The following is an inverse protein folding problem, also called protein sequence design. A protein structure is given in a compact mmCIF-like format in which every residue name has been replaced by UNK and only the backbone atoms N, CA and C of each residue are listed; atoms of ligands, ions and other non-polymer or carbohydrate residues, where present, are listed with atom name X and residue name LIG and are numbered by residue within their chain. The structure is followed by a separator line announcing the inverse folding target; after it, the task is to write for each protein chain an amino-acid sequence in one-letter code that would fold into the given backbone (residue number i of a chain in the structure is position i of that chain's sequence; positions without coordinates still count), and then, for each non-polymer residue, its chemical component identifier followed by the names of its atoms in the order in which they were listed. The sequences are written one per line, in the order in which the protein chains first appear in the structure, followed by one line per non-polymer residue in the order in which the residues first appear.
data_IF_893514939483
#
_entry.id   IF_893514939483
#
_cell.length_a   1.000
_cell.length_b   1.000
_cell.length_c   1.000
_cell.angle_alpha   90.00
_cell.angle_beta   90.00
_cell.angle_gamma   90.00
#
_symmetry.space_group_name_H-M   'P 1'
#
loop_
_entity.id
_entity.type
_entity.pdbx_description
1 polymer ?
#
# COMPACT_ATOMS: atom_id res chain seq x y z
N UNK A 1 -95.89 -18.89 -20.90
CA UNK A 1 -95.10 -18.32 -21.74
C UNK A 1 -95.01 -16.62 -21.85
N UNK A 2 -93.61 -16.97 -21.85
CA UNK A 2 -92.82 -15.68 -21.69
C UNK A 2 -93.37 -14.22 -20.45
N UNK A 3 -92.94 -13.90 -19.52
CA UNK A 3 -93.15 -12.46 -18.74
C UNK A 3 -92.11 -11.56 -19.27
N UNK A 4 -92.48 -10.40 -18.78
CA UNK A 4 -92.01 -8.95 -19.03
C UNK A 4 -92.28 -7.70 -19.43
N UNK A 5 -92.87 -6.48 -18.70
CA UNK A 5 -92.96 -5.55 -19.31
C UNK A 5 -92.66 -4.55 -18.40
N UNK A 6 -91.75 -3.93 -18.85
CA UNK A 6 -90.86 -2.42 -17.72
C UNK A 6 -90.30 -2.18 -16.80
N UNK A 7 -89.61 -1.54 -16.65
CA UNK A 7 -89.01 -0.12 -16.51
C UNK A 7 -87.67 0.33 -16.07
N UNK A 8 -87.92 1.92 -16.92
CA UNK A 8 -87.42 2.97 -16.79
C UNK A 8 -85.54 3.07 -16.61
N UNK A 9 -84.66 3.92 -17.44
CA UNK A 9 -83.49 4.40 -17.50
C UNK A 9 -82.97 4.91 -16.17
N UNK A 10 -81.84 4.40 -15.45
CA UNK A 10 -81.14 4.89 -14.98
C UNK A 10 -79.62 5.57 -14.95
N UNK A 11 -79.64 7.17 -14.44
CA UNK A 11 -77.75 7.75 -14.93
C UNK A 11 -76.85 7.21 -14.10
N UNK A 12 -76.29 7.08 -14.91
CA UNK A 12 -74.87 6.58 -14.31
C UNK A 12 -73.99 7.98 -14.11
N UNK A 13 -73.25 8.65 -12.71
CA UNK A 13 -72.30 9.48 -12.78
C UNK A 13 -71.38 8.66 -11.81
N UNK A 14 -70.35 9.38 -12.55
CA UNK A 14 -68.66 9.83 -12.02
C UNK A 14 -68.42 8.82 -10.96
N UNK A 15 -67.29 8.25 -10.35
CA UNK A 15 -66.77 8.51 -9.67
C UNK A 15 -64.98 8.43 -9.77
N UNK A 16 -64.04 8.74 -10.19
CA UNK A 16 -62.47 8.74 -10.71
C UNK A 16 -61.57 8.50 -9.21
N UNK A 17 -61.35 7.16 -8.52
CA UNK A 17 -60.48 7.71 -7.59
C UNK A 17 -58.99 7.21 -7.58
N UNK A 18 -58.41 8.85 -7.87
CA UNK A 18 -57.33 9.07 -7.93
C UNK A 18 -56.43 8.27 -6.73
N UNK A 19 -55.64 7.38 -6.90
CA UNK A 19 -54.34 6.20 -5.80
C UNK A 19 -53.64 7.24 -6.02
N UNK A 20 -53.35 8.37 -5.52
CA UNK A 20 -51.83 8.68 -4.78
C UNK A 20 -50.85 7.56 -4.65
N UNK A 21 -50.22 7.39 -5.04
CA UNK A 21 -48.91 6.96 -4.26
C UNK A 21 -47.74 7.55 -4.27
N UNK A 22 -47.65 7.69 -2.85
CA UNK A 22 -47.05 8.75 -2.21
C UNK A 22 -45.58 7.62 -2.54
N UNK A 23 -44.75 8.31 -3.40
CA UNK A 23 -43.74 7.06 -3.86
C UNK A 23 -42.89 7.91 -2.67
N UNK A 24 -42.85 7.20 -1.24
CA UNK A 24 -41.51 7.71 -0.55
C UNK A 24 -39.80 7.25 -0.62
N UNK A 25 -39.61 7.84 -1.53
CA UNK A 25 -38.17 7.16 -2.27
C UNK A 25 -37.13 7.14 -0.88
N UNK A 26 -37.40 5.86 -0.63
CA UNK A 26 -36.40 5.14 0.61
C UNK A 26 -34.86 4.95 0.47
N UNK A 27 -33.67 5.77 0.31
CA UNK A 27 -32.69 5.40 -0.26
C UNK A 27 -31.95 4.26 0.80
N UNK A 28 -32.68 2.97 0.14
CA UNK A 28 -32.07 1.59 0.63
C UNK A 28 -30.35 1.63 0.32
N UNK A 29 -29.49 1.69 1.42
CA UNK A 29 -28.44 1.23 1.45
C UNK A 29 -28.11 -0.01 1.08
N UNK A 30 -27.37 -0.32 0.48
CA UNK A 30 -27.27 -1.66 0.01
C UNK A 30 -26.60 -2.31 1.12
N UNK A 31 -27.92 -3.51 1.15
CA UNK A 31 -27.19 -4.55 2.60
C UNK A 31 -26.49 -5.98 2.61
N UNK A 32 -25.55 -6.04 2.68
CA UNK A 32 -23.82 -7.03 2.27
C UNK A 32 -24.88 -8.14 3.18
N UNK A 33 -24.86 -8.80 1.97
CA UNK A 33 -25.03 -10.42 1.92
C UNK A 33 -24.04 -11.52 1.89
N UNK A 34 -24.26 -12.48 2.53
CA UNK A 34 -23.27 -13.16 3.36
C UNK A 34 -23.42 -14.94 3.31
N UNK A 35 -22.72 -15.63 2.64
CA UNK A 35 -22.62 -16.90 2.20
C UNK A 35 -22.98 -18.00 3.78
N UNK A 36 -23.12 -19.33 3.56
CA UNK A 36 -23.04 -19.86 4.60
C UNK A 36 -21.63 -20.36 4.42
N UNK A 37 -21.06 -20.56 5.28
CA UNK A 37 -20.85 -20.02 6.48
C UNK A 37 -20.41 -18.43 6.06
N UNK A 38 -20.59 -17.61 7.09
CA UNK A 38 -20.10 -16.14 6.40
C UNK A 38 -19.03 -15.80 6.32
N UNK A 39 -17.62 -16.34 7.23
CA UNK A 39 -16.69 -16.15 7.58
C UNK A 39 -15.87 -17.78 7.75
N UNK A 40 -14.81 -18.13 7.29
CA UNK A 40 -13.76 -19.37 7.29
C UNK A 40 -12.64 -19.18 7.34
N UNK A 41 -11.85 -20.24 8.26
CA UNK A 41 -10.43 -20.07 8.53
C UNK A 41 -10.09 -20.53 7.14
N UNK A 42 -9.20 -20.19 6.21
CA UNK A 42 -8.48 -20.76 5.32
C UNK A 42 -6.67 -21.27 5.60
N UNK A 43 -6.05 -20.56 6.61
CA UNK A 43 -4.89 -21.23 7.37
C UNK A 43 -4.57 -20.45 8.51
N UNK A 44 -4.25 -21.01 9.39
CA UNK A 44 -3.88 -20.08 11.08
C UNK A 44 -2.41 -20.54 11.47
N UNK A 45 -1.49 -19.85 11.19
CA UNK A 45 -0.49 -20.17 12.22
C UNK A 45 -0.14 -20.19 13.75
N UNK A 46 0.90 -21.45 14.20
CA UNK A 46 0.64 -21.16 15.45
C UNK A 46 0.72 -19.62 16.58
N UNK A 47 1.20 -18.25 15.60
CA UNK A 47 1.28 -17.60 16.20
C UNK A 47 0.66 -16.57 15.44
N UNK A 48 -0.42 -16.92 15.32
CA UNK A 48 -1.17 -16.03 13.53
C UNK A 48 -1.20 -14.22 14.63
N UNK A 49 -0.35 -13.30 14.23
CA UNK A 49 -1.04 -11.90 14.22
C UNK A 49 -0.83 -11.17 13.32
N UNK A 50 -0.21 -11.78 11.95
CA UNK A 50 -0.90 -10.86 10.34
C UNK A 50 -1.55 -11.39 9.84
N UNK A 51 -2.90 -10.85 9.70
CA UNK A 51 -3.96 -11.25 9.36
C UNK A 51 -4.41 -11.07 7.75
N UNK A 52 -4.65 -11.78 6.68
CA UNK A 52 -4.91 -11.68 5.11
C UNK A 52 -6.48 -11.88 5.06
N UNK A 53 -7.77 -11.19 4.90
CA UNK A 53 -8.55 -11.60 4.62
C UNK A 53 -9.09 -11.26 2.95
N UNK A 54 -9.53 -12.67 2.61
CA UNK A 54 -9.92 -12.86 1.12
C UNK A 54 -11.46 -12.59 1.42
N UNK A 55 -11.79 -11.72 0.41
CA UNK A 55 -13.57 -11.25 0.30
C UNK A 55 -13.85 -11.71 -1.49
N UNK A 56 -14.57 -11.63 -1.80
CA UNK A 56 -15.18 -11.39 -3.16
C UNK A 56 -16.40 -10.61 -3.34
N UNK A 57 -15.77 -9.98 -4.78
CA UNK A 57 -16.50 -9.22 -4.92
C UNK A 57 -17.22 -9.44 -6.56
N UNK A 58 -18.34 -9.10 -6.62
CA UNK A 58 -19.23 -9.34 -8.13
C UNK A 58 -19.16 -11.01 -7.87
N UNK A 59 -19.83 -12.06 -6.99
CA UNK A 59 -19.78 -13.49 -6.96
C UNK A 59 -20.76 -13.60 -6.21
N UNK A 60 -21.96 -13.93 -7.32
CA UNK A 60 -23.10 -14.84 -7.21
C UNK A 60 -23.17 -15.84 -6.01
N UNK A 61 -24.76 -16.06 -5.88
CA UNK A 61 -24.84 -17.71 -5.00
C UNK A 61 -24.44 -18.29 -5.09
N UNK A 62 -24.72 -18.50 -6.91
CA UNK A 62 -24.45 -19.85 -7.46
C UNK A 62 -22.70 -19.91 -7.74
N UNK A 63 -22.32 -19.00 -7.63
CA UNK A 63 -20.54 -18.54 -7.88
C UNK A 63 -19.59 -18.92 -6.77
N UNK A 64 -20.29 -18.85 -5.25
CA UNK A 64 -19.42 -18.81 -3.95
C UNK A 64 -18.27 -20.39 -4.56
N UNK A 65 -18.76 -21.28 -5.23
CA UNK A 65 -17.56 -22.46 -5.55
C UNK A 65 -16.25 -21.98 -6.14
N UNK A 66 -16.76 -20.98 -7.33
CA UNK A 66 -15.63 -19.98 -7.93
C UNK A 66 -15.35 -19.33 -7.48
N UNK A 67 -15.68 -18.54 -6.42
CA UNK A 67 -14.87 -17.74 -5.42
C UNK A 67 -14.02 -18.62 -4.44
N UNK A 68 -14.33 -19.40 -4.15
CA UNK A 68 -13.86 -20.35 -2.96
C UNK A 68 -12.61 -21.18 -3.88
N UNK A 69 -12.56 -21.28 -4.63
CA UNK A 69 -11.64 -22.12 -5.62
C UNK A 69 -10.47 -20.61 -5.95
N UNK A 70 -10.74 -19.79 -6.24
CA UNK A 70 -10.23 -18.41 -6.23
C UNK A 70 -9.19 -17.78 -4.83
N UNK A 71 -10.17 -18.10 -3.93
CA UNK A 71 -9.29 -18.06 -2.10
C UNK A 71 -8.09 -19.24 -2.13
N UNK A 72 -8.49 -20.36 -2.76
CA UNK A 72 -7.84 -21.30 -2.56
C UNK A 72 -6.50 -20.89 -3.25
N UNK A 73 -6.94 -20.92 -4.42
CA UNK A 73 -5.19 -20.23 -5.16
C UNK A 73 -4.29 -18.99 -5.06
N UNK A 74 -5.41 -18.15 -4.34
CA UNK A 74 -4.52 -17.06 -3.60
C UNK A 74 -3.58 -17.40 -2.43
N UNK A 75 -4.38 -17.74 -1.67
CA UNK A 75 -3.82 -18.75 -0.21
C UNK A 75 -2.40 -19.41 -0.90
N UNK A 76 -2.86 -20.32 -1.88
CA UNK A 76 -1.71 -20.96 -1.84
C UNK A 76 0.08 -20.42 -2.47
N UNK A 77 -0.33 -19.30 -3.60
CA UNK A 77 0.70 -18.08 -4.00
C UNK A 77 0.82 -17.50 -3.13
N UNK A 78 0.58 -17.00 -2.06
CA UNK A 78 1.05 -16.08 -0.78
C UNK A 78 1.68 -17.13 0.28
N UNK A 79 1.34 -17.91 0.72
CA UNK A 79 1.80 -19.24 1.04
C UNK A 79 3.17 -20.06 0.81
N UNK A 80 3.46 -19.72 -0.33
CA UNK A 80 3.96 -20.42 -1.42
C UNK A 80 5.48 -19.51 -1.20
N UNK A 81 5.20 -18.05 -1.90
CA UNK A 81 6.28 -17.23 -1.70
C UNK A 81 7.40 -16.97 -0.63
N UNK A 82 8.47 -16.38 -0.79
CA UNK A 82 9.60 -15.66 0.50
C UNK A 82 8.88 -14.54 0.43
N UNK A 83 8.79 -14.09 1.96
CA UNK A 83 9.13 -14.40 2.64
C UNK A 83 7.78 -15.25 3.73
N UNK A 84 6.67 -15.10 2.84
CA UNK A 84 5.32 -15.59 3.80
C UNK A 84 5.40 -16.98 3.85
N UNK A 85 6.24 -17.63 3.00
CA UNK A 85 6.58 -19.34 2.94
C UNK A 85 7.51 -19.23 4.57
N UNK A 86 8.47 -18.19 5.22
CA UNK A 86 9.31 -18.41 6.55
C UNK A 86 8.66 -18.07 7.33
N UNK A 87 7.70 -17.11 7.67
CA UNK A 87 6.52 -16.34 8.69
C UNK A 87 5.38 -16.87 8.91
N UNK A 88 5.11 -18.14 7.94
CA UNK A 88 3.68 -19.02 8.01
C UNK A 88 3.25 -19.11 9.43
N UNK A 89 3.89 -19.14 10.46
CA UNK A 89 3.75 -19.20 11.91
C UNK A 89 2.79 -17.89 12.27
N UNK A 90 3.38 -16.70 11.72
CA UNK A 90 2.95 -15.44 11.91
C UNK A 90 1.38 -14.66 11.23
N UNK A 91 1.20 -16.11 10.62
CA UNK A 91 0.12 -15.79 9.54
C UNK A 91 -1.21 -16.15 9.75
N UNK A 92 -2.61 -15.49 9.52
CA UNK A 92 -3.68 -16.26 9.29
C UNK A 92 -4.35 -15.65 7.60
N UNK A 93 -5.20 -16.70 7.79
CA UNK A 93 -5.98 -16.25 6.13
C UNK A 93 -7.13 -16.64 6.42
N UNK A 94 -8.41 -15.58 6.36
CA UNK A 94 -9.35 -16.37 6.33
C UNK A 94 -10.39 -15.98 4.87
N UNK A 95 -11.39 -15.88 4.51
CA UNK A 95 -12.30 -16.07 3.75
C UNK A 95 -13.62 -15.47 4.22
N UNK A 96 -14.27 -14.35 3.70
CA UNK A 96 -15.38 -14.26 4.12
C UNK A 96 -16.44 -13.99 2.77
N UNK A 97 -17.33 -14.76 2.90
CA UNK A 97 -18.59 -15.41 1.79
C UNK A 97 -19.14 -14.04 1.45
N UNK A 98 -18.81 -13.05 0.53
CA UNK A 98 -19.91 -11.76 0.01
C UNK A 98 -20.77 -12.62 -1.27
N UNK A 99 -21.80 -12.29 -0.69
CA UNK A 99 -22.83 -12.43 -2.04
C UNK A 99 -22.90 -11.08 -2.80
N UNK A 100 -22.75 -11.38 -3.84
CA UNK A 100 -23.26 -10.08 -5.25
C UNK A 100 -24.84 -10.61 -5.81
N UNK A 101 -25.87 -9.64 -6.12
CA UNK A 101 -26.79 -9.85 -6.68
C UNK A 101 -26.52 -10.19 -8.28
N UNK A 102 -25.59 -9.40 -9.00
CA UNK A 102 -25.17 -9.59 -10.23
C UNK A 102 -23.35 -9.83 -10.31
N UNK A 103 -23.05 -10.71 -11.47
CA UNK A 103 -22.10 -11.65 -11.46
C UNK A 103 -21.21 -10.58 -12.61
N UNK A 104 -19.95 -10.54 -12.07
CA UNK A 104 -19.01 -9.45 -12.64
C UNK A 104 -19.13 -8.04 -11.93
N UNK A 105 -18.02 -7.48 -12.00
CA UNK A 105 -18.17 -6.05 -12.17
C UNK A 105 -18.16 -4.92 -13.30
N UNK A 106 -18.61 -3.95 -12.94
CA UNK A 106 -18.70 -2.57 -14.11
C UNK A 106 -17.18 -1.95 -14.32
N UNK A 107 -17.33 -1.77 -15.98
CA UNK A 107 -16.03 -1.66 -16.72
C UNK A 107 -15.61 0.11 -16.77
N UNK A 108 -16.29 0.97 -15.69
CA UNK A 108 -16.45 2.36 -14.83
C UNK A 108 -17.17 2.79 -14.10
N UNK A 109 -17.08 3.46 -13.56
CA UNK A 109 -18.08 3.87 -11.87
C UNK A 109 -19.33 4.75 -12.60
N UNK A 110 -19.11 5.47 -13.67
CA UNK A 110 -20.39 5.72 -14.87
C UNK A 110 -21.48 4.89 -15.30
N UNK A 111 -20.51 3.47 -14.86
CA UNK A 111 -21.63 2.27 -15.80
C UNK A 111 -22.80 2.19 -15.02
N UNK A 112 -22.53 1.32 -13.18
CA UNK A 112 -23.11 1.48 -12.42
C UNK A 112 -24.80 0.78 -12.68
N UNK A 113 -23.85 -0.57 -13.47
CA UNK A 113 -25.30 -1.71 -13.85
C UNK A 113 -25.22 -2.84 -12.66
N UNK A 114 -23.84 -2.82 -12.07
CA UNK A 114 -24.40 -4.57 -11.64
C UNK A 114 -23.92 -4.32 -9.88
N UNK A 115 -24.89 -4.49 -9.29
CA UNK A 115 -25.32 -4.66 -7.79
C UNK A 115 -24.06 -5.58 -6.96
N UNK A 116 -23.15 -5.74 -6.66
CA UNK A 116 -21.97 -6.24 -6.77
C UNK A 116 -21.82 -6.01 -5.26
N UNK A 117 -21.09 -7.15 -4.25
CA UNK A 117 -21.57 -6.64 -2.96
C UNK A 117 -20.65 -5.16 -2.16
N UNK A 118 -19.37 -5.08 -2.72
CA UNK A 118 -18.60 -4.32 -2.75
C UNK A 118 -18.64 -3.22 -3.60
N UNK A 119 -19.40 -3.01 -4.61
CA UNK A 119 -19.66 -1.93 -5.25
C UNK A 119 -18.43 -1.41 -6.45
N UNK A 120 -18.13 -2.90 -7.11
CA UNK A 120 -16.57 -2.98 -7.54
C UNK A 120 -16.55 -2.55 -9.15
N UNK A 121 -15.74 -1.45 -9.41
CA UNK A 121 -15.53 -0.99 -11.25
C UNK A 121 -13.88 -0.75 -11.01
N UNK A 122 -14.06 -1.02 -12.77
CA UNK A 122 -12.38 -1.14 -13.26
C UNK A 122 -12.46 0.54 -13.60
N UNK A 123 -11.37 1.27 -13.09
CA UNK A 123 -10.59 2.70 -13.35
C UNK A 123 -9.16 2.26 -14.27
N UNK A 124 -9.50 2.40 -15.45
CA UNK A 124 -8.33 1.58 -16.73
C UNK A 124 -7.79 0.46 -16.26
N UNK A 125 -6.92 0.04 -15.42
CA UNK A 125 -6.21 -1.36 -14.75
C UNK A 125 -6.48 -1.41 -13.74
N UNK A 126 -6.77 -0.72 -12.62
CA UNK A 126 -7.38 -0.51 -11.26
C UNK A 126 -8.13 -0.87 -11.06
N UNK A 127 -8.71 -1.77 -10.22
CA UNK A 127 -10.32 -2.49 -10.15
C UNK A 127 -10.25 -1.81 -8.31
N UNK A 128 -11.02 -0.61 -8.38
CA UNK A 128 -11.90 -0.48 -7.22
C UNK A 128 -12.88 -1.13 -6.86
N UNK A 129 -13.34 -0.77 -5.11
CA UNK A 129 -14.27 -1.01 -4.55
C UNK A 129 -14.93 0.10 -3.21
N UNK A 130 -16.14 -0.25 -3.13
CA UNK A 130 -16.38 1.12 -2.15
C UNK A 130 -15.84 0.47 -0.40
N UNK A 131 -15.11 1.36 -0.19
CA UNK A 131 -15.02 1.58 0.88
C UNK A 131 -15.25 1.41 2.49
N UNK A 132 -16.53 1.70 2.34
CA UNK A 132 -17.61 2.05 3.11
C UNK A 132 -18.26 0.82 3.71
N UNK A 133 -18.24 -0.03 2.56
CA UNK A 133 -19.00 -1.47 2.30
C UNK A 133 -17.93 -2.44 2.92
N UNK A 134 -16.58 -2.19 2.52
CA UNK A 134 -15.41 -2.76 2.85
C UNK A 134 -15.38 -3.05 4.37
N UNK A 135 -15.47 -1.44 4.92
CA UNK A 135 -15.39 -1.32 6.30
C UNK A 135 -16.59 -1.70 7.10
N UNK A 136 -17.92 -1.89 7.12
CA UNK A 136 -19.04 -2.49 7.33
C UNK A 136 -18.46 -4.13 7.22
N UNK A 137 -18.25 -4.82 6.63
CA UNK A 137 -17.85 -5.94 6.28
C UNK A 137 -16.86 -6.51 7.58
N UNK A 138 -15.46 -5.38 7.77
CA UNK A 138 -14.63 -5.53 8.51
C UNK A 138 -14.90 -5.59 10.18
N UNK A 139 -15.59 -4.27 9.95
CA UNK A 139 -16.08 -4.23 11.81
C UNK A 139 -16.98 -5.25 12.10
N UNK A 140 -18.16 -5.87 11.01
CA UNK A 140 -19.05 -7.27 11.72
C UNK A 140 -17.90 -8.27 12.29
N UNK A 141 -17.03 -8.58 11.29
CA UNK A 141 -16.19 -10.24 11.79
C UNK A 141 -14.98 -9.70 12.47
N UNK A 142 -14.69 -8.41 13.21
CA UNK A 142 -13.68 -7.91 13.73
C UNK A 142 -13.09 -8.74 14.73
N UNK A 143 -13.85 -9.05 15.69
CA UNK A 143 -13.55 -9.91 16.30
C UNK A 143 -12.86 -11.61 16.29
N UNK A 144 -13.25 -12.11 15.18
CA UNK A 144 -13.13 -13.43 14.50
C UNK A 144 -11.33 -12.82 13.93
N UNK A 145 -11.10 -11.86 13.59
CA UNK A 145 -10.21 -11.51 12.67
C UNK A 145 -8.77 -10.65 13.40
N UNK A 146 -8.68 -10.30 15.18
CA UNK A 146 -7.82 -10.00 15.87
C UNK A 146 -7.97 -8.75 15.97
N UNK A 147 -6.27 -8.51 15.89
CA UNK A 147 -5.85 -6.38 15.91
C UNK A 147 -5.86 -6.48 14.42
N UNK A 148 -7.05 -5.36 14.34
CA UNK A 148 -7.77 -4.89 13.50
C UNK A 148 -6.07 -3.97 12.48
N UNK A 149 -4.91 -3.43 13.62
CA UNK A 149 -3.93 -2.85 13.15
C UNK A 149 -2.98 -3.73 11.54
N UNK A 150 -2.86 -4.95 12.06
CA UNK A 150 -2.59 -5.91 11.41
C UNK A 150 -3.67 -6.84 10.33
N UNK A 151 -4.67 -6.30 9.93
CA UNK A 151 -5.49 -6.53 8.98
C UNK A 151 -5.28 -6.26 8.03
N UNK A 152 -5.27 -7.05 6.41
CA UNK A 152 -5.08 -6.77 5.32
C UNK A 152 -6.07 -7.28 4.56
N UNK A 153 -7.25 -6.81 4.24
CA UNK A 153 -8.18 -7.03 3.29
C UNK A 153 -7.39 -7.17 2.00
N UNK A 154 -7.99 -8.64 0.97
CA UNK A 154 -7.31 -8.73 -0.31
C UNK A 154 -8.94 -9.33 -0.68
N UNK A 155 -9.38 -8.28 -1.84
CA UNK A 155 -10.80 -8.36 -2.63
C UNK A 155 -10.17 -9.08 -4.36
N UNK A 156 -10.67 -10.06 -4.23
CA UNK A 156 -11.02 -11.31 -5.47
C UNK A 156 -11.97 -10.77 -6.08
N UNK A 157 -12.19 -10.28 -7.42
CA UNK A 157 -12.87 -9.78 -8.09
C UNK A 157 -13.32 -10.57 -9.25
N UNK A 158 -14.47 -11.01 -9.36
CA UNK A 158 -14.95 -11.85 -10.33
C UNK A 158 -14.94 -11.14 -11.67
N UNK A 159 -14.08 -11.53 -12.57
CA UNK A 159 -13.31 -10.94 -13.93
C UNK A 159 -12.08 -11.20 -14.32
N UNK A 160 -12.24 -11.75 -15.46
CA UNK A 160 -10.68 -12.22 -16.33
C UNK A 160 -10.24 -10.77 -17.17
N UNK A 161 -10.40 -9.84 -17.09
CA UNK A 161 -9.97 -8.60 -17.32
C UNK A 161 -8.95 -8.10 -16.63
N UNK A 162 -7.76 -8.53 -16.77
CA UNK A 162 -6.37 -7.73 -16.18
C UNK A 162 -6.75 -6.72 -15.27
N UNK A 163 -6.63 -6.51 -14.15
CA UNK A 163 -6.30 -5.22 -13.46
C UNK A 163 -6.41 -5.98 -11.81
N UNK A 164 -5.66 -4.83 -11.04
CA UNK A 164 -5.90 -4.82 -9.80
C UNK A 164 -4.89 -3.59 -9.50
N UNK A 165 -5.62 -3.14 -7.70
CA UNK A 165 -5.15 -2.05 -6.94
C UNK A 165 -4.49 -1.76 -5.86
N UNK A 166 -3.45 -1.84 -5.15
CA UNK A 166 -3.75 -1.48 -3.70
C UNK A 166 -4.03 -0.15 -3.27
N UNK A 167 -5.49 0.32 -2.57
CA UNK A 167 -5.96 1.30 -2.03
C UNK A 167 -4.60 1.75 -1.21
N UNK A 168 -4.14 2.82 -0.55
CA UNK A 168 -3.28 2.92 0.47
C UNK A 168 -4.09 4.14 1.43
N UNK A 169 -5.23 4.87 1.74
CA UNK A 169 -5.94 6.09 2.66
C UNK A 169 -5.59 5.70 4.04
N UNK A 170 -5.63 6.79 4.89
CA UNK A 170 -5.55 7.01 5.87
C UNK A 170 -6.93 6.18 6.87
N UNK A 171 -8.17 6.26 6.05
CA UNK A 171 -8.92 5.88 6.36
C UNK A 171 -9.55 4.47 6.30
N UNK A 172 -9.08 3.66 5.41
CA UNK A 172 -9.03 2.55 4.73
C UNK A 172 -7.71 2.09 3.45
N UNK A 173 -7.54 0.58 3.47
CA UNK A 173 -6.68 0.12 2.60
C UNK A 173 -6.68 -1.30 2.85
N UNK A 174 -6.60 -1.17 1.65
CA UNK A 174 -6.84 -2.71 0.85
C UNK A 174 -6.00 -3.24 -0.61
N UNK A 175 -5.81 -4.59 -0.75
CA UNK A 175 -5.14 -4.87 -1.84
C UNK A 175 -6.62 -5.59 -2.90
N UNK A 176 -7.04 -5.28 -4.29
CA UNK A 176 -7.52 -5.84 -4.99
C UNK A 176 -6.91 -6.20 -6.26
N UNK A 177 -7.65 -7.66 -6.39
CA UNK A 177 -7.05 -8.34 -7.68
C UNK A 177 -8.26 -9.09 -8.40
N UNK A 178 -8.26 -8.73 -9.94
CA UNK A 178 -8.85 -9.69 -10.92
C UNK A 178 -8.58 -11.28 -10.68
N UNK A 179 -9.54 -11.88 -11.37
CA UNK A 179 -9.21 -13.46 -11.35
C UNK A 179 -8.77 -13.99 -12.53
N UNK A 180 -8.32 -13.05 -13.15
CA UNK A 180 -7.74 -13.80 -14.37
C UNK A 180 -6.33 -14.64 -14.23
N UNK A 181 -6.38 -15.45 -15.13
CA UNK A 181 -4.78 -16.67 -15.36
C UNK A 181 -3.74 -16.24 -14.31
N UNK A 182 -3.41 -14.57 -14.31
CA UNK A 182 -2.81 -13.95 -13.71
C UNK A 182 -2.88 -13.81 -12.00
N UNK A 183 -3.89 -14.67 -11.50
CA UNK A 183 -4.50 -13.99 -9.96
C UNK A 183 -3.23 -14.34 -8.88
N UNK A 184 -2.65 -15.51 -9.53
CA UNK A 184 -1.69 -15.91 -8.42
C UNK A 184 -0.21 -14.65 -7.80
N UNK A 185 0.02 -14.06 -9.32
CA UNK A 185 0.72 -13.31 -9.54
C UNK A 185 0.80 -11.51 -8.92
N UNK A 186 -0.46 -11.16 -9.16
CA UNK A 186 -1.11 -9.95 -9.02
C UNK A 186 -1.53 -9.68 -7.22
N UNK A 187 -2.41 -11.11 -6.54
CA UNK A 187 -2.07 -11.04 -5.37
C UNK A 187 -1.23 -11.02 -4.45
N UNK A 188 -0.30 -11.54 -4.78
CA UNK A 188 1.42 -11.63 -3.98
C UNK A 188 2.04 -9.60 -4.26
N UNK A 189 1.52 -9.55 -5.60
CA UNK A 189 2.34 -7.79 -6.10
C UNK A 189 1.83 -6.98 -4.75
N UNK A 190 0.03 -6.92 -4.94
CA UNK A 190 -0.43 -5.85 -4.21
C UNK A 190 -0.44 -6.41 -2.61
N UNK A 191 -0.29 -7.19 -2.27
CA UNK A 191 0.11 -7.47 -1.18
C UNK A 191 1.74 -7.05 -0.69
N UNK A 192 2.73 -6.89 -1.38
CA UNK A 192 3.56 -5.88 -1.34
C UNK A 192 3.77 -4.76 -0.75
N UNK A 193 2.63 -4.04 -1.49
CA UNK A 193 2.36 -2.98 -1.69
C UNK A 193 1.72 -2.02 0.17
N UNK A 194 0.65 -3.91 0.19
CA UNK A 194 -0.64 -3.26 1.08
C UNK A 194 0.10 -3.38 2.78
N UNK A 195 1.21 -4.84 2.60
CA UNK A 195 1.91 -5.00 3.61
C UNK A 195 3.29 -4.73 3.79
N UNK A 196 3.84 -4.73 2.88
CA UNK A 196 5.31 -4.14 2.99
C UNK A 196 5.68 -3.14 2.66
N UNK A 197 4.74 -2.19 2.15
CA UNK A 197 4.69 -0.80 1.22
C UNK A 197 6.41 -1.12 0.80
N UNK A 198 6.13 -1.25 -0.34
CA UNK A 198 6.99 -1.65 -1.54
C UNK A 198 6.08 -0.77 -2.49
N UNK A 199 7.05 -0.40 -3.53
CA UNK A 199 6.71 1.06 -4.67
C UNK A 199 6.52 -0.11 -6.26
N UNK A 200 5.80 0.11 -7.26
CA UNK A 200 6.54 -0.32 -8.53
C UNK A 200 7.55 -0.37 -8.90
N UNK A 201 8.25 -1.15 -9.54
CA UNK A 201 9.58 -1.13 -10.29
C UNK A 201 9.41 -0.90 -11.14
N UNK A 202 8.60 -0.69 -11.97
CA UNK A 202 7.80 -0.91 -13.31
C UNK A 202 8.14 0.60 -14.22
N UNK A 203 8.80 0.49 -15.33
CA UNK A 203 9.94 2.00 -15.91
C UNK A 203 8.91 2.32 -17.09
N UNK A 204 7.53 2.21 -17.07
CA UNK A 204 6.49 2.32 -17.79
C UNK A 204 4.68 2.98 -17.28
N UNK A 205 3.88 4.24 -18.28
CA UNK A 205 3.03 4.56 -17.59
C UNK A 205 3.31 5.89 -17.87
N UNK A 206 4.48 6.57 -17.25
CA UNK A 206 4.55 7.87 -17.11
C UNK A 206 5.72 8.44 -18.77
N UNK A 207 5.33 10.27 -18.84
CA UNK A 207 6.18 9.94 -19.79
C UNK A 207 7.68 10.98 -19.27
N UNK A 208 8.66 11.28 -19.72
CA UNK A 208 9.72 12.25 -18.81
C UNK A 208 10.41 11.79 -18.28
N UNK A 209 11.20 12.54 -17.29
CA UNK A 209 12.34 12.16 -16.21
C UNK A 209 11.82 12.47 -14.74
N UNK A 210 11.79 11.24 -13.76
CA UNK A 210 11.80 11.72 -12.32
C UNK A 210 12.68 12.73 -12.16
N UNK A 211 12.02 13.92 -11.52
CA UNK A 211 12.46 15.14 -10.76
C UNK A 211 12.34 15.41 -9.24
N UNK A 212 11.32 14.10 -8.50
CA UNK A 212 11.01 14.17 -7.50
C UNK A 212 12.54 14.00 -6.63
N UNK A 213 11.75 14.62 -5.19
CA UNK A 213 12.87 14.21 -4.22
C UNK A 213 12.87 12.61 -3.69
N UNK A 214 13.75 12.06 -3.11
CA UNK A 214 13.99 10.55 -2.41
C UNK A 214 12.93 9.62 -2.46
N UNK A 215 12.50 8.75 -2.71
CA UNK A 215 11.12 8.08 -2.82
C UNK A 215 11.26 7.49 -1.37
N UNK A 216 10.13 7.70 -0.52
CA UNK A 216 10.03 7.08 0.57
C UNK A 216 10.02 5.32 1.14
N UNK A 217 10.11 4.76 -0.25
CA UNK A 217 10.19 2.92 -0.13
C UNK A 217 11.26 2.52 -0.33
N UNK A 218 11.19 1.64 0.11
CA UNK A 218 12.60 0.90 0.23
C UNK A 218 13.67 0.11 -1.18
N UNK A 219 12.11 0.05 -1.88
CA UNK A 219 12.78 -0.68 -3.32
C UNK A 219 13.20 0.36 -4.51
N UNK A 220 12.89 1.55 -4.31
CA UNK A 220 13.27 2.27 -5.45
C UNK A 220 13.94 3.91 -4.91
N UNK A 221 14.39 4.65 -5.68
CA UNK A 221 15.75 5.42 -5.52
C UNK A 221 15.84 7.21 -6.11
N UNK A 222 15.83 7.72 -5.98
CA UNK A 222 16.57 8.85 -6.85
C UNK A 222 18.14 8.78 -6.95
N UNK A 223 18.75 8.10 -6.46
CA UNK A 223 20.02 8.03 -6.07
C UNK A 223 20.06 7.05 -7.57
N UNK A 224 21.08 7.05 -8.11
CA UNK A 224 21.67 5.87 -8.93
C UNK A 224 22.83 5.32 -8.88
N UNK A 225 23.51 5.94 -8.11
CA UNK A 225 25.03 5.43 -7.50
C UNK A 225 25.02 3.80 -7.09
N UNK A 226 24.93 2.64 -7.49
CA UNK A 226 25.10 1.76 -6.42
C UNK A 226 25.88 1.46 -5.68
N UNK A 227 26.91 2.28 -4.84
CA UNK A 227 27.58 2.47 -3.83
C UNK A 227 26.92 3.24 -2.76
N UNK A 228 25.95 4.35 -3.14
CA UNK A 228 25.23 5.04 -1.87
C UNK A 228 23.87 5.28 -2.06
N UNK A 229 23.17 4.48 -3.00
CA UNK A 229 22.07 4.24 -3.19
C UNK A 229 21.56 3.82 -1.90
N UNK A 230 20.36 3.64 -1.34
CA UNK A 230 19.74 3.40 0.29
C UNK A 230 20.16 2.13 0.60
N UNK A 231 19.95 1.12 -0.74
CA UNK A 231 20.21 -0.36 -0.34
C UNK A 231 21.61 -0.57 -0.82
N UNK A 232 22.49 0.32 -0.63
CA UNK A 232 24.04 -0.82 -1.27
C UNK A 232 24.61 -1.35 -0.32
N UNK A 233 23.88 -1.63 1.08
CA UNK A 233 24.30 -2.51 2.36
C UNK A 233 23.76 -3.88 2.26
N UNK A 234 22.70 -4.18 1.27
CA UNK A 234 21.64 -5.23 0.50
C UNK A 234 22.30 -5.72 -0.62
N UNK A 235 22.69 -4.70 -1.44
CA UNK A 235 23.20 -5.13 -3.10
C UNK A 235 23.80 -3.93 -3.14
N UNK A 236 24.94 -3.81 -4.35
CA UNK A 236 25.33 -2.37 -4.65
C UNK A 236 24.89 -2.53 -6.08
N UNK A 237 23.65 -2.58 -6.63
CA UNK A 237 23.39 -2.21 -7.57
C UNK A 237 21.54 -1.69 -7.91
N UNK A 238 22.26 -0.69 -8.96
CA UNK A 238 20.98 0.17 -9.11
C UNK A 238 20.72 0.05 -10.59
N UNK A 239 19.55 -0.24 -10.99
CA UNK A 239 18.89 -0.28 -12.55
C UNK A 239 18.02 1.28 -12.35
N UNK A 240 18.62 1.89 -13.94
CA UNK A 240 17.39 3.07 -13.77
C UNK A 240 16.05 2.57 -14.33
N UNK A 241 14.87 3.26 -14.50
CA UNK A 241 13.37 2.72 -14.50
C UNK A 241 12.94 2.42 -13.17
N UNK A 242 11.74 2.97 -12.84
CA UNK A 242 10.96 2.67 -11.48
C UNK A 242 9.56 3.71 -11.30
N UNK A 243 8.72 3.21 -10.67
CA UNK A 243 7.71 4.54 -10.34
C UNK A 243 7.12 5.21 -11.80
N UNK A 244 6.82 3.94 -12.68
CA UNK A 244 6.39 4.08 -13.99
C UNK A 244 6.87 5.38 -15.07
N UNK A 245 8.18 5.70 -14.62
CA UNK A 245 9.07 6.35 -15.25
C UNK A 245 10.67 5.57 -15.88
N UNK A 246 10.98 5.88 -17.02
CA UNK A 246 12.21 5.39 -17.53
C UNK A 246 13.23 5.67 -16.84
N UNK A 247 13.52 7.31 -16.46
CA UNK A 247 14.84 8.03 -16.33
C UNK A 247 14.49 8.70 -14.77
N UNK A 248 15.63 8.79 -13.84
CA UNK A 248 15.86 9.78 -12.83
C UNK A 248 15.36 9.24 -11.66
N UNK A 249 14.81 7.89 -11.76
CA UNK A 249 14.48 6.80 -10.93
C UNK A 249 15.00 5.31 -11.00
N UNK A 250 15.23 4.87 -9.84
CA UNK A 250 16.05 3.57 -10.03
C UNK A 250 15.57 2.47 -9.12
N UNK A 251 15.62 1.01 -9.67
CA UNK A 251 15.04 -0.41 -8.32
C UNK A 251 16.74 -0.93 -8.40
N UNK A 252 16.02 -1.85 -7.34
CA UNK A 252 17.74 -2.72 -6.89
C UNK A 252 18.14 -3.47 -8.11
N UNK A 253 17.11 -4.67 -8.68
CA UNK A 253 17.20 -5.60 -9.97
C UNK A 253 16.14 -5.27 -10.56
N UNK A 254 17.04 -6.18 -12.06
CA UNK A 254 16.59 -6.64 -13.42
C UNK A 254 15.00 -6.83 -13.22
N UNK A 255 15.05 -7.71 -12.32
CA UNK A 255 13.56 -9.17 -11.77
C UNK A 255 13.09 -8.94 -10.62
N UNK A 256 11.85 -8.36 -10.38
CA UNK A 256 11.03 -8.76 -9.33
C UNK A 256 9.82 -8.78 -9.50
N UNK A 257 9.05 -9.09 -9.08
CA UNK A 257 7.43 -9.11 -8.25
C UNK A 257 6.70 -7.73 -8.83
N UNK A 258 7.43 -7.11 -8.27
CA UNK A 258 6.63 -5.37 -8.51
C UNK A 258 7.26 -4.67 -9.84
N UNK A 259 7.95 -5.53 -10.56
CA UNK A 259 8.49 -4.82 -12.26
C UNK A 259 7.77 -6.02 -13.27
N UNK A 260 8.40 -7.11 -13.02
CA UNK A 260 7.73 -8.03 -13.95
C UNK A 260 7.18 -9.88 -13.48
N UNK A 261 6.50 -10.25 -14.37
CA UNK A 261 5.80 -11.39 -14.17
C UNK A 261 7.23 -12.78 -13.31
N UNK A 262 7.69 -12.47 -12.66
CA UNK A 262 8.21 -12.93 -11.92
C UNK A 262 7.91 -13.40 -10.42
N UNK A 263 7.88 -14.84 -9.77
CA UNK A 263 7.42 -15.15 -8.96
C UNK A 263 7.95 -15.16 -7.82
N UNK A 264 9.08 -14.29 -7.35
CA UNK A 264 9.75 -13.76 -6.36
C UNK A 264 9.88 -12.61 -6.57
N UNK A 265 10.22 -11.84 -5.03
CA UNK A 265 10.67 -10.72 -4.68
C UNK A 265 12.18 -10.70 -4.84
N UNK A 266 12.50 -8.84 -5.04
CA UNK A 266 13.97 -8.65 -5.31
C UNK A 266 14.63 -9.11 -3.54
N UNK A 267 16.15 -8.88 -3.85
CA UNK A 267 16.98 -9.05 -2.62
C UNK A 267 16.58 -7.79 -1.31
N UNK A 268 16.09 -6.64 -2.02
CA UNK A 268 15.74 -4.98 -1.47
C UNK A 268 14.40 -5.56 -0.52
N UNK A 269 13.53 -5.66 -2.14
CA UNK A 269 11.63 -6.21 -0.96
C UNK A 269 11.54 -7.49 0.02
N UNK A 270 12.37 -8.46 -0.58
CA UNK A 270 12.50 -9.52 0.62
C UNK A 270 13.10 -9.42 1.84
N UNK A 271 14.16 -8.19 1.84
CA UNK A 271 14.46 -7.30 3.42
C UNK A 271 13.65 -6.78 3.80
N UNK A 272 12.90 -5.50 3.46
CA UNK A 272 11.74 -5.02 3.81
C UNK A 272 11.08 -5.84 4.64
N UNK A 273 10.31 -6.73 3.33
CA UNK A 273 9.36 -7.41 3.76
C UNK A 273 9.59 -8.75 4.96
N UNK A 274 10.64 -9.16 5.07
CA UNK A 274 11.35 -10.04 6.16
C UNK A 274 11.14 -9.14 7.90
N UNK A 275 11.90 -7.85 7.48
CA UNK A 275 11.55 -6.56 8.47
C UNK A 275 10.39 -6.17 9.14
N UNK A 276 9.74 -6.33 8.00
CA UNK A 276 8.11 -6.36 8.53
C UNK A 276 7.44 -7.34 9.19
N UNK A 277 8.44 -8.60 8.98
CA UNK A 277 7.47 -9.67 10.02
C UNK A 277 8.59 -9.90 11.56
N UNK A 278 9.43 -9.59 11.15
CA UNK A 278 10.32 -9.40 12.70
C UNK A 278 10.24 -8.23 13.35
N UNK A 279 9.55 -7.38 12.89
CA UNK A 279 9.15 -5.68 13.53
C UNK A 279 8.03 -5.19 13.50
N UNK A 280 6.93 -5.82 12.84
CA UNK A 280 5.28 -5.98 12.87
C UNK A 280 5.38 -4.56 12.39
N UNK A 281 6.41 -3.79 11.74
CA UNK A 281 6.10 -2.14 11.17
C UNK A 281 7.09 -2.46 9.37
N UNK A 282 6.24 -1.49 8.28
CA UNK A 282 7.15 -1.56 6.86
C UNK A 282 8.39 -1.03 8.08
N UNK A 283 9.21 -1.17 6.70
CA UNK A 283 10.40 -0.79 6.30
C UNK A 283 10.67 0.33 5.18
N UNK A 284 11.54 1.55 6.02
CA UNK A 284 11.47 2.50 5.07
C UNK A 284 13.11 2.88 5.04
N UNK A 285 13.58 2.08 4.16
CA UNK A 285 15.23 1.90 4.02
C UNK A 285 15.43 3.93 4.11
N UNK A 286 16.34 4.13 4.59
CA UNK A 286 17.00 6.12 4.63
C UNK A 286 18.00 6.07 3.77
N UNK A 287 18.35 6.87 3.06
CA UNK A 287 20.27 6.87 2.50
C UNK A 287 21.24 7.16 3.78
N UNK A 288 22.18 6.40 3.55
CA UNK A 288 23.09 6.05 4.23
C UNK A 288 23.10 5.59 6.29
N UNK A 289 21.94 5.38 6.24
CA UNK A 289 21.63 3.99 7.03
C UNK A 289 21.25 2.73 6.98
N UNK A 290 22.07 1.77 7.81
CA UNK A 290 22.12 0.64 7.39
C UNK A 290 21.25 -0.15 8.65
N UNK A 291 20.09 -1.06 7.76
CA UNK A 291 19.91 -2.12 9.09
C UNK A 291 19.73 -3.63 8.82
N UNK A 292 19.52 -4.20 9.64
CA UNK A 292 19.65 -6.00 9.84
C UNK A 292 18.40 -6.19 10.03
N UNK A 293 18.10 -7.89 10.25
CA UNK A 293 17.60 -8.79 10.59
C UNK A 293 18.14 -9.28 11.25
N UNK A 294 16.89 -9.71 12.31
CA UNK A 294 17.80 -11.01 13.04
C UNK A 294 17.93 -12.23 12.77
N UNK A 295 19.23 -13.03 12.84
CA UNK A 295 19.45 -14.04 12.24
C UNK A 295 18.33 -15.25 13.18
N UNK A 296 17.31 -15.56 12.40
CA UNK A 296 17.06 -16.91 13.17
C UNK A 296 17.12 -18.50 13.70
N UNK A 297 18.85 -18.05 14.19
CA UNK A 297 19.88 -19.38 13.87
C UNK A 297 19.92 -19.28 15.84
N UNK A 298 19.27 -20.27 16.06
CA UNK A 298 19.15 -20.82 18.02
C UNK A 298 18.79 -19.28 18.87
N UNK A 299 18.05 -19.99 20.19
CA UNK A 299 17.74 -19.15 21.04
C UNK A 299 18.22 -17.95 21.69
N UNK A 300 18.36 -16.71 21.62
CA UNK A 300 18.99 -16.02 22.52
C UNK A 300 17.98 -14.68 22.40
N UNK A 301 17.44 -14.33 23.71
CA UNK A 301 16.68 -13.00 23.32
C UNK A 301 17.82 -12.06 23.98
N UNK A 302 18.31 -10.71 22.96
CA UNK A 302 18.69 -9.38 22.86
C UNK A 302 18.39 -8.27 22.44
N UNK A 303 17.52 -7.57 23.10
CA UNK A 303 16.66 -6.54 23.05
C UNK A 303 17.71 -5.75 22.56
N UNK A 304 18.05 -5.59 21.62
CA UNK A 304 19.23 -4.78 20.98
C UNK A 304 18.33 -2.60 21.02
N UNK A 305 18.04 -2.62 22.30
CA UNK A 305 17.29 -0.71 22.15
C UNK A 305 18.34 0.17 21.46
N UNK A 306 17.36 0.74 20.80
CA UNK A 306 18.79 1.74 19.66
C UNK A 306 17.95 2.90 20.22
N UNK A 307 19.47 3.48 21.48
CA UNK A 307 18.72 4.18 22.53
C UNK A 307 19.13 5.48 21.22
N UNK A 308 18.88 6.51 21.18
CA UNK A 308 18.62 7.64 19.88
C UNK A 308 18.21 8.67 21.26
N UNK A 309 19.13 9.09 22.48
CA UNK A 309 18.88 10.00 23.17
C UNK A 309 19.31 11.46 22.35
N UNK A 310 18.50 12.13 22.12
CA UNK A 310 18.53 13.62 22.56
C UNK A 310 17.57 14.52 22.55
N UNK A 311 17.32 16.00 23.08
CA UNK A 311 16.63 16.17 23.97
C UNK A 311 15.25 16.81 23.08
N UNK A 312 14.18 16.82 23.89
CA UNK A 312 13.81 17.35 25.31
C UNK A 312 13.59 18.71 25.44
N UNK A 313 12.33 19.11 25.53
CA UNK A 313 11.75 19.96 24.93
C UNK A 313 10.12 20.51 25.45
N UNK A 314 9.78 20.28 26.83
CA UNK A 314 8.29 20.41 27.23
C UNK A 314 7.38 21.74 27.12
N UNK A 315 6.24 21.63 26.57
CA UNK A 315 5.17 22.37 27.29
C UNK A 315 4.30 21.45 28.03
N UNK A 316 3.13 21.92 28.86
CA UNK A 316 2.17 20.51 28.97
C UNK A 316 0.63 21.46 29.00
N UNK A 317 -0.20 20.94 28.62
CA UNK A 317 -1.62 20.85 29.07
C UNK A 317 -1.96 22.07 29.12
N UNK A 318 -3.39 22.67 28.24
CA UNK A 318 -4.83 23.14 29.32
C UNK A 318 -5.75 22.14 28.70
N UNK A 319 -6.61 21.88 29.68
CA UNK A 319 -8.28 21.74 29.20
C UNK A 319 -9.02 22.79 28.37
N UNK A 320 -10.12 22.46 28.08
CA UNK A 320 -11.17 23.29 27.71
C UNK A 320 -12.24 22.98 26.02
N UNK A 321 -13.55 22.16 26.89
CA UNK A 321 -13.92 21.89 25.71
C UNK A 321 -15.32 23.25 25.33
N UNK A 322 -16.60 22.68 24.48
CA UNK A 322 -17.71 23.57 24.59
C UNK A 322 -18.10 23.87 23.35
N UNK A 323 -19.08 23.18 22.57
CA UNK A 323 -20.34 24.13 22.12
C UNK A 323 -20.04 25.70 21.33
N UNK A 324 -20.75 25.32 19.73
CA UNK A 324 -21.79 26.23 19.23
C UNK A 324 -20.74 27.60 18.44
N UNK A 325 -21.15 28.75 17.74
CA UNK A 325 -21.93 28.38 16.42
C UNK A 325 -21.96 29.84 15.91
N UNK A 326 -22.28 29.61 14.43
CA UNK A 326 -22.50 30.85 13.96
C UNK A 326 -21.85 32.03 13.70
N UNK A 327 -21.72 32.85 12.71
CA UNK A 327 -21.91 33.06 11.53
C UNK A 327 -21.34 34.39 10.89
N UNK A 328 -21.10 34.49 9.80
CA UNK A 328 -21.06 35.89 9.06
C UNK A 328 -20.10 37.06 8.90
N UNK A 329 -20.03 38.28 8.04
CA UNK A 329 -18.87 39.13 8.28
C UNK A 329 -18.04 39.76 7.20
N UNK A 330 -18.42 39.96 6.31
CA UNK A 330 -17.69 40.83 5.26
C UNK A 330 -16.22 41.67 5.45
N UNK A 331 -14.91 40.93 4.86
CA UNK A 331 -14.76 41.58 3.27
C UNK A 331 -14.51 43.37 3.73
N UNK A 332 -13.71 43.24 3.56
CA UNK A 332 -12.57 44.59 2.88
C UNK A 332 -11.11 44.53 3.24
N UNK A 333 -10.45 44.10 2.37
CA UNK A 333 -9.66 44.31 1.33
C UNK A 333 -8.69 45.88 1.11
N UNK A 334 -7.36 45.78 0.31
CA UNK A 334 -6.28 46.26 0.27
C UNK A 334 -5.76 47.18 1.16
N UNK A 335 -4.69 46.89 0.76
CA UNK A 335 -3.16 47.55 1.48
C UNK A 335 -1.73 47.33 1.57
N UNK A 336 -1.23 47.14 0.55
CA UNK A 336 0.25 46.83 -0.33
C UNK A 336 0.82 48.25 -0.42
N UNK A 337 2.26 47.90 0.37
CA UNK A 337 3.40 49.28 0.69
C UNK A 337 4.40 49.13 0.83
N UNK A 338 5.16 49.75 -0.47
CA UNK A 338 6.53 49.48 -0.76
C UNK A 338 6.75 50.66 0.52
N UNK A 339 8.19 50.87 0.78
CA UNK A 339 9.58 50.50 0.20
C UNK A 339 10.76 50.91 1.27
N UNK A 340 12.13 50.82 1.15
CA UNK A 340 13.47 51.47 1.13
C UNK A 340 13.52 51.99 2.62
N UNK A 341 14.80 52.37 3.66
CA UNK A 341 16.20 52.17 2.50
C UNK A 341 17.28 52.70 3.80
N UNK A 342 18.51 52.43 4.29
CA UNK A 342 19.67 53.20 4.35
C UNK A 342 20.27 53.36 5.73
N UNK A 343 21.58 53.11 5.88
CA UNK A 343 22.24 53.55 6.72
C UNK A 343 22.31 52.63 8.39
N UNK A 344 23.80 53.03 9.70
CA UNK A 344 24.65 53.62 8.91
C UNK A 344 25.79 52.41 10.26
N UNK A 345 27.36 52.37 9.90
CA UNK A 345 28.40 51.44 10.64
C UNK A 345 29.24 52.92 11.16
N UNK A 346 29.63 53.00 13.02
CA UNK A 346 31.11 52.10 12.52
C UNK A 346 31.20 51.41 13.83
N UNK A 347 32.65 51.19 13.46
CA UNK A 347 33.91 50.45 14.61
C UNK A 347 33.74 50.13 16.14
N UNK A 348 34.55 48.93 16.32
CA UNK A 348 35.57 48.55 16.08
C UNK A 348 35.13 46.86 16.94
N UNK A 349 36.36 45.94 17.12
CA UNK A 349 38.04 45.81 16.98
C UNK A 349 38.42 44.51 16.26
N UNK A 350 39.75 43.93 16.22
CA UNK A 350 39.81 42.62 15.96
C UNK A 350 40.61 41.83 16.96
N UNK A 351 40.94 40.32 16.86
CA UNK A 351 41.83 40.56 15.96
C UNK A 351 41.93 38.83 15.48
N UNK A 352 42.81 37.97 14.17
CA UNK A 352 42.65 36.85 13.50
C UNK A 352 43.57 35.85 14.09
N UNK A 353 43.00 34.63 14.25
CA UNK A 353 44.01 33.60 13.78
C UNK A 353 44.63 33.27 12.46
N UNK A 354 45.43 32.79 11.88
CA UNK A 354 46.63 32.63 11.86
C UNK A 354 46.23 31.38 10.33
N UNK A 355 46.32 31.34 8.77
CA UNK A 355 46.07 30.89 7.84
C UNK A 355 47.66 29.54 7.89
N UNK A 356 47.36 28.19 7.69
CA UNK A 356 48.60 27.66 7.39
C UNK A 356 47.75 26.59 6.47
N UNK A 357 48.43 26.28 5.36
CA UNK A 357 48.55 25.74 4.05
C UNK A 357 49.40 24.53 3.53
N UNK A 358 48.57 23.40 3.33
CA UNK A 358 49.33 21.58 3.42
C UNK A 358 49.68 21.69 2.32
N UNK A 359 50.72 21.28 2.28
CA UNK A 359 51.53 20.70 0.75
C UNK A 359 50.81 19.75 -0.05
N UNK A 360 50.89 20.07 -1.36
CA UNK A 360 50.26 18.94 -1.94
C UNK A 360 50.72 17.78 -2.56
N UNK A 361 49.81 16.98 -2.18
CA UNK A 361 49.89 15.34 -2.50
C UNK A 361 51.10 14.55 -2.95
N UNK A 362 51.07 13.47 -1.95
CA UNK A 362 52.34 11.95 -2.57
C UNK A 362 50.62 10.98 -2.27
N UNK A 363 50.97 10.50 -3.79
CA UNK A 363 50.37 9.00 -3.11
C UNK A 363 50.38 8.46 -2.27
N UNK A 364 49.78 7.61 -1.21
CA UNK A 364 50.20 6.74 -0.26
C UNK A 364 49.82 5.61 -1.13
N UNK A 365 50.78 3.88 -0.73
CA UNK A 365 50.00 3.27 -1.24
C UNK A 365 49.04 2.61 -0.56
N UNK A 366 48.19 1.55 -1.85
CA UNK A 366 46.83 1.21 -1.48
C UNK A 366 47.22 -0.38 -0.97
N UNK A 367 46.82 -0.34 -0.06
CA UNK A 367 46.82 -2.11 1.00
C UNK A 367 45.88 -2.25 0.91
N UNK A 368 45.70 -3.69 0.27
CA UNK A 368 44.35 -4.78 0.25
C UNK A 368 45.18 -6.05 1.08
N UNK A 369 43.83 -6.20 1.55
CA UNK A 369 43.77 -7.47 2.97
C UNK A 369 43.31 -8.43 2.12
N UNK A 370 43.68 -9.69 1.51
CA UNK A 370 43.52 -10.92 0.92
C UNK A 370 43.33 -11.95 2.02
N UNK A 371 42.20 -12.70 2.54
CA UNK A 371 42.29 -14.17 2.75
C UNK A 371 43.03 -15.04 2.64
N UNK A 372 43.99 -15.93 2.94
CA UNK A 372 44.39 -17.20 2.70
C UNK A 372 44.37 -18.05 3.60
N UNK A 373 43.87 -18.95 3.26
CA UNK A 373 43.60 -20.18 4.10
C UNK A 373 43.11 -19.87 5.62
N UNK A 374 42.06 -18.73 5.34
CA UNK A 374 40.97 -18.40 6.91
C UNK A 374 42.22 -17.26 7.86
N UNK A 375 43.37 -16.91 7.05
CA UNK A 375 44.03 -15.88 8.13
C UNK A 375 43.91 -14.89 7.30
N UNK A 376 44.26 -13.28 7.33
CA UNK A 376 43.72 -12.38 6.56
C UNK A 376 45.41 -11.46 6.44
N UNK A 377 46.04 -11.48 5.50
CA UNK A 377 47.32 -11.08 5.41
C UNK A 377 47.20 -9.43 4.39
N UNK A 378 48.16 -8.73 4.75
CA UNK A 378 47.79 -7.16 4.16
C UNK A 378 49.00 -7.06 3.16
N UNK A 379 48.58 -7.41 1.87
CA UNK A 379 50.00 -7.08 1.16
C UNK A 379 49.80 -5.46 0.47
N UNK A 380 50.86 -5.11 0.37
CA UNK A 380 51.09 -3.85 0.04
C UNK A 380 51.05 -4.07 -1.58
N UNK A 381 50.56 -2.98 -2.26
CA UNK A 381 51.09 -2.79 -3.79
C UNK A 381 51.81 -2.24 -4.52
N UNK A 382 52.80 -2.49 -4.72
CA UNK A 382 53.72 -1.55 -5.57
C UNK A 382 53.40 -1.34 -6.77
N UNK A 383 53.66 0.28 -7.15
CA UNK A 383 53.72 0.76 -8.43
C UNK A 383 54.51 -0.05 -9.53
N UNK A 384 54.23 -0.59 -10.45
CA UNK A 384 55.22 -0.95 -11.15
C UNK A 384 54.70 -0.16 -12.46
N UNK A 385 56.03 0.67 -13.14
CA UNK A 385 55.90 1.40 -14.19
C UNK A 385 56.49 0.43 -14.89
N UNK A 386 55.35 -0.09 -16.00
CA UNK A 386 55.76 -0.43 -17.15
C UNK A 386 57.49 0.66 -18.18
N UNK A 387 57.74 0.35 -18.34
CA UNK A 387 58.44 0.58 -19.27
C UNK A 387 58.50 0.12 -20.59
N UNK A 388 58.06 1.01 -21.43
CA UNK A 388 58.22 0.74 -23.22
C UNK A 388 59.23 -0.05 -23.41
#
# INVERSE_FOLDING_TARGET
MKDFPQMKKLKIVMYFSIIVFTVLGASFGQTIQYGSPGIEVLYKGSNAWCTIVIMGDGYTQAEQAKFAGHAVKSKQAILNTFPYNKYKSSLAIYKINLISKDSGVDYSRSQNKKRTALEGFYYGRAVLINPNLLRKVLQKFSSQLGNMKYVYPLILVNSTRHGGVTSMSYYYRYASSCTSSRLPHIVVHELGHLIFRLADEYDYGRSGTYHGSEPPYSNVSANGNPYTVKWSFITQTAFEGAMYYKKGVWRPQKYCRMRTWVNYFCKVCNFAAEYYFQNKKPLFIRPGHTYTLANNGNGNNSSNNGNNNNGGGNNSSNNGGGNNSSNNGNTSNNGNGTSTSGGSHPNNTRPKPSLNRPKPNQPRPKKVVVVVRGRPIVVSLGNNKSKK
#
